data_IF_755665983520
#
_entry.id   IF_755665983520
#
_cell.length_a   1.000
_cell.length_b   1.000
_cell.length_c   1.000
_cell.angle_alpha   90.00
_cell.angle_beta   90.00
_cell.angle_gamma   90.00
#
_symmetry.space_group_name_H-M   'P 1'
#
loop_
_entity.id
_entity.type
_entity.pdbx_description
1 polymer ?
#
# COMPACT_ATOMS: atom_id res chain seq x y z
N UNK A 1 -14.64 -10.42 3.81
CA UNK A 1 -13.42 -10.19 4.19
C UNK A 1 -13.89 -9.20 5.50
N UNK A 2 -12.57 -9.75 6.11
CA UNK A 2 -12.31 -8.86 7.39
C UNK A 2 -11.26 -7.72 6.91
N UNK A 3 -11.62 -6.50 6.99
CA UNK A 3 -10.83 -5.54 6.84
C UNK A 3 -9.90 -4.57 7.55
N UNK A 4 -9.08 -4.35 8.04
CA UNK A 4 -8.24 -3.82 9.53
C UNK A 4 -8.66 -2.39 9.29
N UNK A 5 -8.38 -1.38 8.36
CA UNK A 5 -8.94 -0.48 7.62
C UNK A 5 -10.23 0.48 7.81
N UNK A 6 -11.38 -0.67 8.63
CA UNK A 6 -12.55 -0.21 8.95
C UNK A 6 -12.58 0.44 9.81
N UNK A 7 -11.29 -0.03 11.01
CA UNK A 7 -11.03 0.78 12.18
C UNK A 7 -10.65 2.08 12.23
N UNK A 8 -9.68 2.68 11.03
CA UNK A 8 -9.29 4.01 11.26
C UNK A 8 -10.75 4.72 10.20
N UNK A 9 -11.57 4.29 9.44
CA UNK A 9 -12.68 4.92 9.23
C UNK A 9 -13.78 5.08 10.43
N UNK A 10 -13.60 4.35 11.42
CA UNK A 10 -14.83 4.44 12.30
C UNK A 10 -13.69 5.58 13.22
N UNK A 11 -12.37 5.27 13.69
CA UNK A 11 -12.07 7.00 14.07
C UNK A 11 -11.90 8.03 13.02
N UNK A 12 -12.29 8.24 11.82
CA UNK A 12 -12.44 9.11 11.18
C UNK A 12 -13.76 9.48 11.51
N UNK A 13 -14.85 8.66 11.70
CA UNK A 13 -16.23 9.15 11.48
C UNK A 13 -16.51 9.95 12.78
N UNK A 14 -15.96 9.24 14.00
CA UNK A 14 -16.37 9.67 15.37
C UNK A 14 -15.26 11.30 15.71
N UNK A 15 -14.52 11.97 14.58
CA UNK A 15 -13.71 12.82 14.82
C UNK A 15 -14.39 14.44 14.94
N UNK A 16 -14.53 15.36 15.83
CA UNK A 16 -15.32 16.27 16.11
C UNK A 16 -15.09 17.47 14.88
N UNK A 17 -13.75 17.24 14.17
CA UNK A 17 -13.38 18.39 13.53
C UNK A 17 -13.15 17.45 11.88
N UNK A 18 -14.51 16.75 11.91
CA UNK A 18 -14.48 15.58 10.95
C UNK A 18 -14.61 16.28 9.13
N UNK A 19 -13.83 16.09 8.34
CA UNK A 19 -14.22 16.44 6.96
C UNK A 19 -14.75 15.33 6.10
N UNK A 20 -15.02 15.95 4.82
CA UNK A 20 -15.52 14.74 3.89
C UNK A 20 -13.86 13.82 3.51
N UNK A 21 -14.24 12.55 3.78
CA UNK A 21 -13.36 11.88 3.52
C UNK A 21 -12.91 11.42 1.95
N UNK A 22 -11.54 11.37 1.49
CA UNK A 22 -10.66 10.86 0.07
C UNK A 22 -10.08 9.63 0.44
N UNK A 23 -10.87 8.52 -0.10
CA UNK A 23 -10.25 7.64 0.08
C UNK A 23 -9.14 7.30 -1.37
N UNK A 24 -8.17 7.50 -1.62
CA UNK A 24 -7.28 6.96 -2.63
C UNK A 24 -6.80 5.54 -2.43
N UNK A 25 -6.34 4.86 -3.93
CA UNK A 25 -5.67 3.94 -3.75
C UNK A 25 -5.32 3.06 -5.07
N UNK A 26 -4.70 2.26 -5.55
CA UNK A 26 -5.15 1.10 -6.72
C UNK A 26 -6.07 1.03 -7.40
N UNK A 27 -6.07 0.75 -8.51
CA UNK A 27 -8.05 -0.29 -9.28
C UNK A 27 -7.74 -1.75 -8.36
N UNK A 28 -8.90 -2.21 -8.01
CA UNK A 28 -9.20 -3.02 -7.66
C UNK A 28 -8.70 -3.65 -6.01
N UNK A 29 -8.16 -2.82 -5.13
CA UNK A 29 -7.86 -2.72 -4.13
C UNK A 29 -8.94 -2.69 -2.64
N UNK A 30 -10.35 -2.48 -3.49
CA UNK A 30 -11.12 -2.82 -2.62
C UNK A 30 -11.97 -1.69 -1.81
N UNK A 31 -11.88 -0.32 -2.50
CA UNK A 31 -12.24 0.91 -1.73
C UNK A 31 -13.87 0.70 -1.82
N UNK A 32 -14.49 0.32 -2.94
CA UNK A 32 -16.01 0.55 -3.08
C UNK A 32 -16.63 -0.65 -1.93
N UNK A 33 -15.75 -1.45 -2.46
CA UNK A 33 -16.58 -2.49 -0.84
C UNK A 33 -16.68 -2.07 0.42
N UNK A 34 -14.84 -1.32 0.32
CA UNK A 34 -14.82 -1.15 1.94
C UNK A 34 -15.67 -0.08 2.23
N UNK A 35 -16.10 0.94 1.51
CA UNK A 35 -16.59 1.96 2.02
C UNK A 35 -18.29 1.54 1.85
N UNK A 36 -18.76 0.96 1.44
CA UNK A 36 -19.99 -0.08 1.33
C UNK A 36 -20.12 -0.78 2.66
N UNK A 37 -18.78 -1.65 2.91
CA UNK A 37 -19.51 -2.45 4.42
C UNK A 37 -19.14 -1.60 5.33
N UNK A 38 -18.30 -0.27 5.40
CA UNK A 38 -18.42 0.27 6.69
C UNK A 38 -19.70 1.17 6.58
N UNK A 39 -20.32 1.29 5.49
CA UNK A 39 -21.63 1.72 5.91
C UNK A 39 -22.44 0.86 6.42
N UNK A 40 -22.57 -0.16 5.71
CA UNK A 40 -23.41 -1.42 6.56
C UNK A 40 -23.26 -1.57 7.85
N UNK A 41 -21.90 -1.42 8.59
CA UNK A 41 -21.76 -2.31 10.34
C UNK A 41 -21.91 -0.30 10.62
N UNK A 42 -22.07 0.67 10.53
CA UNK A 42 -21.82 1.36 10.54
C UNK A 42 -22.95 2.65 11.20
N UNK A 43 -23.64 3.12 9.70
CA UNK A 43 -24.48 3.41 9.76
C UNK A 43 -25.78 2.86 9.49
N UNK A 44 -27.23 3.59 9.63
CA UNK A 44 -28.59 2.80 9.58
C UNK A 44 -28.86 2.91 7.85
N UNK A 45 -28.51 3.72 7.22
CA UNK A 45 -28.20 3.64 5.82
C UNK A 45 -27.15 4.34 5.12
N UNK A 46 -26.77 3.81 3.95
CA UNK A 46 -25.58 4.24 3.10
C UNK A 46 -26.41 4.49 1.89
N UNK A 47 -26.59 5.83 1.23
CA UNK A 47 -26.48 6.54 -0.03
C UNK A 47 -25.12 6.42 -0.80
N UNK A 48 -25.57 5.27 -1.74
CA UNK A 48 -24.26 5.24 -2.68
C UNK A 48 -24.75 5.74 -4.11
N UNK A 49 -23.64 6.50 -4.90
CA UNK A 49 -24.05 7.10 -5.76
C UNK A 49 -22.48 7.01 -6.75
N UNK A 50 -22.56 6.87 -8.10
CA UNK A 50 -21.38 6.70 -8.83
C UNK A 50 -21.44 7.42 -9.88
N UNK A 51 -20.24 8.14 -9.87
CA UNK A 51 -20.39 8.82 -11.38
C UNK A 51 -19.37 8.84 -12.83
N UNK A 52 -18.98 7.32 -12.67
CA UNK A 52 -18.86 6.67 -14.15
C UNK A 52 -20.12 6.81 -15.19
N UNK A 53 -19.87 7.21 -16.53
CA UNK A 53 -20.99 7.09 -17.30
C UNK A 53 -22.25 7.73 -16.84
N UNK A 54 -22.71 8.82 -15.48
CA UNK A 54 -23.81 9.39 -15.11
C UNK A 54 -24.09 10.59 -15.42
N UNK A 55 -24.49 11.03 -16.13
CA UNK A 55 -23.87 12.47 -16.66
C UNK A 55 -25.12 13.27 -16.11
N UNK A 56 -26.60 12.59 -15.47
CA UNK A 56 -27.95 13.16 -15.21
C UNK A 56 -27.18 13.62 -13.37
N UNK A 57 -26.32 13.22 -12.78
CA UNK A 57 -25.72 12.69 -11.92
C UNK A 57 -24.60 13.91 -11.56
N UNK A 58 -24.01 13.94 -12.61
CA UNK A 58 -22.58 15.03 -12.99
C UNK A 58 -23.44 16.98 -13.04
N UNK A 59 -24.23 16.51 -13.39
CA UNK A 59 -25.14 17.69 -14.00
C UNK A 59 -25.81 18.52 -12.52
N UNK A 60 -26.07 17.76 -11.48
CA UNK A 60 -26.55 18.25 -9.72
C UNK A 60 -25.20 18.87 -9.86
N UNK A 61 -23.88 19.02 -10.09
CA UNK A 61 -22.99 19.59 -9.55
C UNK A 61 -22.39 21.00 -10.46
N UNK A 62 -23.22 20.80 -11.38
CA UNK A 62 -22.78 21.93 -12.17
C UNK A 62 -23.18 23.73 -11.72
N UNK A 63 -22.42 24.01 -11.57
CA UNK A 63 -22.94 25.67 -11.67
C UNK A 63 -23.52 25.94 -10.14
N UNK A 64 -24.32 26.56 -9.29
CA UNK A 64 -24.06 27.13 -8.35
C UNK A 64 -24.18 25.54 -7.34
N UNK A 65 -23.90 25.76 -5.77
CA UNK A 65 -23.49 25.00 -4.93
C UNK A 65 -25.02 25.22 -4.59
N UNK A 66 -26.30 24.04 -4.91
CA UNK A 66 -27.30 24.21 -3.74
C UNK A 66 -27.93 22.94 -2.76
N UNK A 67 -27.27 23.14 -1.53
CA UNK A 67 -27.75 21.95 -0.98
C UNK A 67 -28.95 20.89 -0.62
N UNK A 68 -30.10 21.24 -0.89
CA UNK A 68 -31.17 21.04 -1.00
C UNK A 68 -31.78 20.44 -2.84
N UNK A 69 -31.18 21.05 -3.82
CA UNK A 69 -31.31 20.40 -5.06
C UNK A 69 -30.27 18.99 -4.97
N UNK A 70 -28.51 19.09 -4.39
CA UNK A 70 -28.39 18.03 -4.58
C UNK A 70 -28.98 17.22 -3.58
N UNK A 71 -28.99 16.93 -2.61
CA UNK A 71 -29.71 15.90 -1.66
C UNK A 71 -31.04 15.49 -2.06
N UNK A 72 -32.09 16.08 -2.92
CA UNK A 72 -32.82 15.76 -3.48
C UNK A 72 -32.15 14.59 -4.41
N UNK A 73 -31.43 15.11 -5.82
CA UNK A 73 -30.89 14.05 -6.66
C UNK A 73 -29.88 13.15 -6.12
N UNK A 74 -29.19 13.07 -5.16
CA UNK A 74 -28.49 11.99 -4.51
C UNK A 74 -29.78 11.19 -3.45
N UNK A 75 -30.75 11.53 -3.40
CA UNK A 75 -31.89 10.56 -2.67
C UNK A 75 -32.76 9.81 -4.02
N UNK A 76 -32.95 10.46 -4.84
CA UNK A 76 -33.65 10.00 -6.10
C UNK A 76 -32.78 8.96 -6.60
N UNK A 77 -30.96 9.36 -6.71
CA UNK A 77 -30.12 8.48 -7.23
C UNK A 77 -30.30 7.36 -6.57
N UNK A 78 -29.97 7.15 -5.35
CA UNK A 78 -29.15 6.22 -4.37
C UNK A 78 -30.75 5.37 -4.21
N UNK A 79 -31.55 5.91 -3.87
CA UNK A 79 -32.89 4.95 -3.47
C UNK A 79 -33.38 5.67 -2.02
N UNK A 80 -32.28 6.26 -1.43
CA UNK A 80 -32.18 6.14 0.19
C UNK A 80 -32.55 7.24 0.71
N UNK A 81 -33.23 7.90 1.77
CA UNK A 81 -33.79 8.78 2.23
C UNK A 81 -32.23 9.61 3.18
N UNK A 82 -31.76 10.67 2.77
CA UNK A 82 -30.75 11.19 3.81
C UNK A 82 -30.84 11.63 4.62
N UNK A 83 -30.39 11.31 5.80
CA UNK A 83 -30.63 12.02 7.06
C UNK A 83 -28.82 12.30 7.52
N UNK A 84 -28.88 13.91 7.90
CA UNK A 84 -27.16 14.01 8.45
C UNK A 84 -26.94 12.81 9.57
N UNK A 85 -25.92 12.86 9.93
CA UNK A 85 -25.41 11.63 11.37
C UNK A 85 -25.61 10.16 10.67
N UNK A 86 -26.86 9.69 10.32
CA UNK A 86 -27.58 8.20 10.09
C UNK A 86 -27.01 7.56 8.94
N UNK A 87 -26.82 8.52 7.93
CA UNK A 87 -26.43 8.09 6.42
C UNK A 87 -25.30 8.22 6.19
N UNK A 88 -24.18 7.35 5.80
CA UNK A 88 -23.48 7.47 4.85
C UNK A 88 -23.53 8.23 3.30
N UNK A 89 -23.24 9.21 2.87
CA UNK A 89 -22.92 9.35 1.78
C UNK A 89 -21.76 9.17 1.10
N UNK A 90 -21.68 8.31 0.17
CA UNK A 90 -20.49 7.50 -0.73
C UNK A 90 -20.74 8.05 -1.94
N UNK A 91 -19.23 8.60 -2.37
CA UNK A 91 -19.00 9.27 -3.80
C UNK A 91 -18.14 8.22 -4.71
N UNK A 92 -18.52 7.47 -5.44
CA UNK A 92 -17.35 6.41 -5.86
C UNK A 92 -16.97 7.26 -6.87
N UNK A 93 -16.08 7.21 -8.07
CA UNK A 93 -15.40 7.42 -9.07
C UNK A 93 -14.93 9.02 -9.14
N UNK A 94 -15.26 9.33 -8.23
CA UNK A 94 -15.60 11.32 -7.85
C UNK A 94 -14.76 12.10 -8.75
N UNK A 95 -13.49 11.42 -9.55
CA UNK A 95 -12.41 11.95 -10.40
C UNK A 95 -13.30 12.21 -11.58
N UNK A 96 -14.30 11.80 -11.61
CA UNK A 96 -15.05 11.92 -13.14
C UNK A 96 -16.29 13.05 -12.87
N UNK A 97 -16.24 13.49 -12.04
CA UNK A 97 -16.72 15.26 -11.39
C UNK A 97 -16.39 15.79 -11.13
N UNK A 98 -15.14 17.01 -11.58
CA UNK A 98 -14.47 17.82 -10.75
C UNK A 98 -15.43 18.55 -10.16
N UNK A 99 -16.26 19.27 -10.40
CA UNK A 99 -17.60 19.73 -9.92
C UNK A 99 -17.95 19.37 -8.39
N UNK A 100 -18.21 17.66 -8.43
CA UNK A 100 -18.70 17.06 -7.02
C UNK A 100 -17.53 17.11 -6.14
N UNK A 101 -15.55 17.00 -6.98
CA UNK A 101 -14.97 17.06 -5.78
C UNK A 101 -14.25 18.61 -5.61
N UNK A 102 -14.65 19.82 -6.37
CA UNK A 102 -14.60 21.13 -5.69
C UNK A 102 -15.84 21.43 -4.87
N UNK A 103 -16.70 20.91 -4.61
CA UNK A 103 -18.29 20.60 -3.79
C UNK A 103 -18.02 20.26 -1.98
N UNK A 104 -16.69 19.36 -2.37
CA UNK A 104 -16.90 18.86 -1.04
C UNK A 104 -16.00 19.59 0.16
N UNK A 105 -15.81 20.99 -0.55
CA UNK A 105 -15.19 22.27 0.43
C UNK A 105 -16.43 22.91 0.73
N UNK A 106 -17.59 22.73 0.45
CA UNK A 106 -18.86 23.35 0.78
C UNK A 106 -19.42 22.21 1.84
N UNK A 107 -19.53 21.25 2.00
CA UNK A 107 -19.99 19.97 2.40
C UNK A 107 -19.32 20.20 3.97
N UNK A 108 -17.80 20.72 3.75
CA UNK A 108 -17.07 20.75 5.15
C UNK A 108 -16.92 21.73 5.57
N UNK A 109 -17.39 23.35 4.89
CA UNK A 109 -17.69 24.17 5.78
C UNK A 109 -19.47 24.47 6.40
N UNK A 110 -19.93 24.43 5.19
CA UNK A 110 -21.53 24.25 5.68
C UNK A 110 -22.20 23.37 5.98
N UNK A 111 -21.77 22.34 5.61
CA UNK A 111 -22.82 21.18 6.15
C UNK A 111 -21.72 20.07 6.93
N UNK A 112 -21.29 19.97 8.17
CA UNK A 112 -19.99 18.98 8.33
C UNK A 112 -20.88 17.84 9.25
N UNK A 113 -22.29 18.07 9.33
CA UNK A 113 -23.50 17.30 9.70
C UNK A 113 -23.23 16.18 8.96
N UNK A 114 -23.12 16.42 7.68
CA UNK A 114 -22.77 14.86 6.41
C UNK A 114 -21.92 14.25 6.95
N UNK A 115 -22.13 13.02 6.20
CA UNK A 115 -20.91 12.06 6.52
C UNK A 115 -20.42 11.53 5.38
N UNK A 116 -19.71 12.23 4.64
CA UNK A 116 -19.56 11.94 2.97
C UNK A 116 -17.86 11.18 3.05
N UNK A 117 -18.16 9.75 2.25
CA UNK A 117 -16.25 9.18 2.09
C UNK A 117 -16.61 8.92 0.58
N UNK A 118 -15.10 9.35 -0.47
CA UNK A 118 -15.00 9.48 -1.19
C UNK A 118 -14.53 8.62 -1.72
N UNK A 119 -14.62 7.51 -3.27
CA UNK A 119 -13.42 6.63 -3.72
C UNK A 119 -13.16 7.40 -5.15
N UNK A 120 -11.93 7.07 -5.43
CA UNK A 120 -11.64 7.16 -6.68
C UNK A 120 -10.43 6.19 -6.71
N UNK A 121 -9.81 5.48 -7.97
CA UNK A 121 -8.40 5.21 -8.07
C UNK A 121 -7.69 6.15 -9.14
N UNK A 122 -7.81 7.13 -9.66
CA UNK A 122 -6.70 7.69 -10.48
C UNK A 122 -6.92 9.40 -9.95
N UNK A 123 -7.21 9.35 -8.54
CA UNK A 123 -7.49 10.79 -8.13
C UNK A 123 -6.04 11.61 -7.80
N UNK A 124 -5.41 10.95 -7.72
CA UNK A 124 -3.68 11.34 -7.70
C UNK A 124 -3.57 12.21 -9.11
N UNK A 125 -3.80 11.35 -10.40
CA UNK A 125 -3.65 12.11 -11.86
C UNK A 125 -5.12 13.62 -12.16
N UNK A 126 -6.26 13.19 -11.41
CA UNK A 126 -7.17 14.33 -11.61
C UNK A 126 -6.59 15.20 -10.52
N UNK A 127 -5.85 15.35 -9.84
CA UNK A 127 -5.57 16.52 -8.87
C UNK A 127 -4.25 17.36 -9.66
N UNK A 128 -3.34 16.55 -10.94
CA UNK A 128 -2.87 16.83 -11.63
C UNK A 128 -3.17 18.12 -13.02
N UNK A 129 -4.27 17.73 -12.96
CA UNK A 129 -5.11 18.22 -14.64
C UNK A 129 -5.61 19.55 -13.46
N UNK A 130 -6.06 20.11 -13.15
CA UNK A 130 -6.11 21.22 -12.22
C UNK A 130 -7.52 21.31 -11.72
N UNK A 131 -8.05 20.30 -11.43
CA UNK A 131 -9.29 19.96 -10.91
C UNK A 131 -9.10 21.09 -9.79
N UNK A 132 -10.42 21.97 -9.13
CA UNK A 132 -10.77 22.66 -8.39
C UNK A 132 -10.35 22.02 -6.51
N UNK A 133 -9.33 20.86 -6.15
CA UNK A 133 -9.22 20.10 -5.24
C UNK A 133 -8.94 21.11 -4.18
N UNK A 134 -10.06 20.73 -3.13
CA UNK A 134 -10.50 21.34 -1.72
C UNK A 134 -9.42 20.61 -1.00
N UNK A 135 -7.66 21.74 -0.74
CA UNK A 135 -6.75 21.43 0.03
C UNK A 135 -7.52 22.41 1.65
N UNK A 136 -6.62 21.26 2.17
CA UNK A 136 -7.51 21.55 4.05
C UNK A 136 -8.75 21.17 3.88
N UNK A 137 -9.95 20.79 3.32
CA UNK A 137 -11.13 20.39 3.55
C UNK A 137 -11.50 19.60 3.11
N UNK A 138 -10.85 18.08 3.23
CA UNK A 138 -10.58 16.87 3.01
C UNK A 138 -9.95 16.18 4.03
N UNK A 139 -9.98 14.61 4.64
CA UNK A 139 -9.18 14.10 4.92
C UNK A 139 -9.00 13.40 4.04
N UNK A 140 -7.71 12.94 3.42
CA UNK A 140 -7.41 11.76 2.91
C UNK A 140 -6.54 10.57 3.26
N UNK A 141 -7.06 9.34 2.85
CA UNK A 141 -6.31 8.10 3.14
C UNK A 141 -6.19 7.18 2.14
N UNK A 142 -5.44 6.09 2.30
CA UNK A 142 -5.10 5.63 1.22
C UNK A 142 -5.00 4.10 1.70
N UNK A 143 -6.17 3.32 0.39
CA UNK A 143 -5.93 1.79 1.01
C UNK A 143 -4.62 1.06 -0.02
N UNK A 144 -4.70 0.22 0.63
CA UNK A 144 -3.40 -0.62 -0.18
C UNK A 144 -4.40 -2.06 -0.79
N UNK A 145 -3.28 -3.15 -1.11
CA UNK A 145 -3.37 -4.55 -1.10
C UNK A 145 -3.48 -4.73 0.13
N UNK A 146 -4.22 -5.97 0.56
CA UNK A 146 -4.86 -6.61 1.64
C UNK A 146 -3.11 -7.00 2.86
N UNK A 147 -2.58 -6.66 3.99
CA UNK A 147 -1.55 -6.93 4.39
C UNK A 147 -1.47 -8.71 4.69
N UNK A 148 -0.47 -9.13 4.98
CA UNK A 148 -0.28 -10.42 5.78
C UNK A 148 -0.93 -10.66 6.69
N UNK A 149 -2.05 -10.11 7.40
CA UNK A 149 -2.52 -9.98 8.61
C UNK A 149 -4.21 -9.96 8.12
N UNK A 150 -4.55 -9.18 7.24
CA UNK A 150 -5.81 -9.32 6.75
C UNK A 150 -5.67 -10.67 5.74
N UNK A 151 -5.08 -11.34 5.07
CA UNK A 151 -5.01 -12.53 4.31
C UNK A 151 -5.05 -13.23 5.17
N UNK A 152 -4.22 -13.70 6.85
CA UNK A 152 -4.66 -14.55 7.48
C UNK A 152 -6.37 -14.56 7.71
N UNK A 153 -6.84 -13.07 8.00
CA UNK A 153 -8.33 -13.24 8.67
C UNK A 153 -8.87 -13.96 7.17
N UNK A 154 -8.69 -13.70 6.07
CA UNK A 154 -9.31 -14.20 4.86
C UNK A 154 -9.64 -15.67 4.92
N UNK A 155 -8.64 -16.17 5.03
CA UNK A 155 -8.33 -17.70 5.31
C UNK A 155 -8.89 -18.63 6.08
N UNK A 156 -9.23 -17.69 7.43
CA UNK A 156 -10.15 -18.07 8.30
C UNK A 156 -9.03 -18.42 9.35
N UNK A 157 -7.92 -17.96 9.59
CA UNK A 157 -6.58 -18.53 10.58
C UNK A 157 -6.53 -16.79 11.17
N UNK A 158 -7.88 -16.55 11.72
CA UNK A 158 -8.10 -15.02 12.62
C UNK A 158 -7.22 -14.92 14.09
N UNK A 159 -7.14 -16.32 14.53
CA UNK A 159 -5.98 -16.81 15.60
C UNK A 159 -4.81 -17.15 15.86
N UNK A 160 -4.18 -16.81 14.44
CA UNK A 160 -3.14 -17.03 14.35
C UNK A 160 -2.24 -15.50 13.86
N UNK A 161 -3.71 -14.29 13.68
CA UNK A 161 -3.05 -12.90 13.37
C UNK A 161 -3.02 -12.53 14.79
N UNK A 162 -4.03 -13.10 16.11
CA UNK A 162 -3.73 -12.59 17.36
C UNK A 162 -2.86 -13.06 17.67
N UNK A 163 -1.97 -14.42 17.56
CA UNK A 163 -0.78 -14.70 18.06
C UNK A 163 0.17 -13.35 17.74
N UNK A 164 0.34 -13.50 16.37
CA UNK A 164 1.25 -12.10 16.11
C UNK A 164 1.04 -11.16 16.34
N UNK A 165 0.17 -10.60 16.58
CA UNK A 165 -0.37 -9.06 17.20
C UNK A 165 -0.15 -8.68 18.61
N UNK A 166 -0.11 -10.29 19.58
CA UNK A 166 0.10 -10.56 21.11
C UNK A 166 1.49 -9.56 21.36
N UNK A 167 2.57 -10.17 20.13
CA UNK A 167 3.94 -9.42 20.76
C UNK A 167 4.90 -10.38 21.55
N UNK A 168 4.11 -11.63 21.86
CA UNK A 168 4.70 -12.35 23.21
C UNK A 168 5.82 -13.38 22.66
N UNK A 169 6.52 -13.14 22.01
CA UNK A 169 8.04 -14.05 21.89
C UNK A 169 7.64 -15.38 22.00
N UNK A 170 7.51 -15.49 23.27
CA UNK A 170 7.07 -17.24 22.80
C UNK A 170 5.79 -17.92 22.41
N UNK A 171 5.09 -17.16 22.19
CA UNK A 171 3.76 -17.86 21.82
C UNK A 171 4.00 -17.61 19.75
N UNK A 172 4.85 -16.43 19.71
CA UNK A 172 5.09 -16.29 18.14
C UNK A 172 5.85 -17.36 17.77
N UNK A 173 7.12 -17.61 18.62
CA UNK A 173 7.75 -18.43 18.03
C UNK A 173 6.96 -20.10 18.32
N UNK A 174 6.33 -20.14 19.39
CA UNK A 174 5.88 -21.60 18.95
C UNK A 174 4.31 -21.70 18.03
N UNK A 175 4.31 -20.87 17.29
CA UNK A 175 3.08 -21.12 15.97
C UNK A 175 4.43 -20.83 14.90
N UNK A 176 5.31 -20.45 14.33
CA UNK A 176 6.22 -20.42 13.50
C UNK A 176 6.14 -21.16 12.31
N UNK A 177 5.82 -22.51 12.92
CA UNK A 177 5.91 -23.63 11.75
C UNK A 177 4.91 -23.36 11.12
N UNK A 178 3.47 -22.68 11.84
CA UNK A 178 2.32 -22.58 10.72
C UNK A 178 2.20 -21.56 9.95
N UNK A 179 3.22 -20.19 10.31
CA UNK A 179 3.05 -19.26 9.73
C UNK A 179 3.94 -19.25 8.97
N UNK A 180 5.18 -20.02 8.86
CA UNK A 180 6.27 -19.58 7.55
C UNK A 180 5.45 -20.40 6.18
N UNK A 181 4.81 -21.34 6.48
CA UNK A 181 4.56 -21.82 5.42
C UNK A 181 2.93 -20.59 4.18
N UNK A 182 2.30 -20.51 5.60
CA UNK A 182 1.11 -19.19 5.15
C UNK A 182 1.71 -17.77 4.37
N UNK A 183 2.87 -17.31 5.39
CA UNK A 183 3.67 -16.41 3.97
C UNK A 183 3.92 -16.86 2.97
N UNK A 184 4.60 -17.85 2.48
CA UNK A 184 4.87 -18.37 1.27
C UNK A 184 4.27 -18.39 0.77
N UNK A 185 2.98 -19.27 0.72
CA UNK A 185 1.35 -19.11 0.12
C UNK A 185 0.89 -17.19 0.10
N UNK A 186 0.88 -16.54 1.09
CA UNK A 186 0.82 -14.81 0.28
C UNK A 186 1.66 -14.42 -0.23
N UNK A 187 3.31 -15.07 -0.89
CA UNK A 187 3.92 -14.11 -1.55
C UNK A 187 3.58 -14.89 -3.11
N UNK A 188 2.72 -16.11 -2.99
CA UNK A 188 2.37 -16.36 -3.97
C UNK A 188 0.64 -15.29 -4.51
N UNK A 189 0.08 -15.54 -3.64
CA UNK A 189 -1.27 -15.18 -3.70
C UNK A 189 -1.42 -13.46 -3.91
N UNK A 190 -0.36 -12.90 -2.96
CA UNK A 190 -0.25 -11.43 -2.61
C UNK A 190 -1.76 -11.22 -1.69
N UNK A 191 -1.89 -9.88 -1.72
CA UNK A 191 -3.09 -8.74 -1.24
C UNK A 191 -4.21 -8.28 -2.12
N UNK A 192 -4.11 -8.79 -3.38
CA UNK A 192 -5.02 -8.48 -3.80
C UNK A 192 -6.50 -9.27 -3.58
N UNK A 193 -7.40 -8.08 -3.44
CA UNK A 193 -8.74 -8.54 -2.75
C UNK A 193 -9.27 -10.15 -3.72
N UNK A 194 -9.77 -9.70 -4.68
CA UNK A 194 -10.06 -10.99 -5.62
C UNK A 194 -9.14 -11.90 -5.71
N UNK A 195 -7.68 -12.04 -5.64
CA UNK A 195 -6.96 -13.24 -5.34
C UNK A 195 -7.30 -13.89 -4.34
N UNK A 196 -6.85 -13.08 -3.31
CA UNK A 196 -7.29 -13.91 -1.75
C UNK A 196 -8.23 -14.23 -1.81
N UNK A 197 -9.26 -13.47 -2.09
CA UNK A 197 -10.85 -14.36 -2.35
C UNK A 197 -11.16 -15.90 -3.32
N UNK A 198 -10.48 -15.52 -3.98
CA UNK A 198 -10.06 -16.83 -5.24
C UNK A 198 -9.41 -18.18 -4.21
N UNK A 199 -8.36 -17.44 -3.92
CA UNK A 199 -7.27 -18.74 -2.74
C UNK A 199 -8.53 -19.26 -1.66
N UNK A 200 -8.97 -18.16 -0.73
CA UNK A 200 -9.60 -18.20 0.37
C UNK A 200 -10.88 -19.57 -0.33
N UNK A 201 -11.60 -19.30 -1.12
CA UNK A 201 -12.87 -20.12 -1.50
C UNK A 201 -12.02 -21.23 -2.07
N UNK A 202 -11.25 -21.42 -2.68
CA UNK A 202 -10.44 -22.67 -3.11
C UNK A 202 -9.80 -23.49 -2.98
N UNK A 203 -8.36 -22.77 -2.20
CA UNK A 203 -7.45 -23.00 -1.93
C UNK A 203 -6.38 -23.54 -2.65
N UNK A 204 -6.85 -22.83 -4.06
CA UNK A 204 -5.96 -23.29 -5.13
C UNK A 204 -4.87 -22.12 -5.27
N UNK A 205 -3.86 -22.37 -5.22
CA UNK A 205 -3.08 -21.03 -5.83
C UNK A 205 -2.83 -20.69 -7.29
N UNK A 206 -3.12 -21.86 -8.38
CA UNK A 206 -4.00 -21.71 -9.37
C UNK A 206 -4.90 -20.75 -10.28
N UNK A 207 -6.08 -21.07 -8.99
CA UNK A 207 -6.95 -19.99 -8.81
C UNK A 207 -6.60 -18.36 -8.68
N UNK A 208 -6.07 -18.18 -7.92
CA UNK A 208 -5.58 -17.17 -7.64
C UNK A 208 -4.73 -16.33 -8.35
N UNK A 209 -3.57 -17.18 -9.50
CA UNK A 209 -2.61 -17.20 -10.82
C UNK A 209 -3.80 -16.34 -11.59
N UNK A 210 -4.47 -16.78 -11.93
CA UNK A 210 -5.73 -16.68 -13.15
C UNK A 210 -5.80 -15.15 -12.89
N UNK A 211 -6.89 -15.14 -11.34
CA UNK A 211 -7.27 -13.56 -11.44
C UNK A 211 -6.33 -12.54 -11.08
N UNK A 212 -4.49 -12.75 -11.02
CA UNK A 212 -3.57 -11.61 -10.88
C UNK A 212 -3.21 -11.56 -12.10
N UNK A 213 -3.73 -12.54 -12.89
CA UNK A 213 -3.11 -12.62 -15.04
C UNK A 213 -4.29 -11.20 -15.20
N UNK A 214 -5.14 -11.79 -15.08
CA UNK A 214 -6.43 -10.83 -15.57
C UNK A 214 -6.39 -9.54 -14.76
N UNK A 215 -5.91 -9.33 -13.08
CA UNK A 215 -5.70 -8.01 -12.68
C UNK A 215 -4.03 -6.92 -14.02
N UNK A 216 -3.28 -8.18 -14.02
CA UNK A 216 -2.09 -7.58 -14.78
C UNK A 216 -2.66 -6.96 -16.10
N UNK A 217 -3.36 -7.66 -16.67
CA UNK A 217 -4.13 -7.32 -18.13
C UNK A 217 -4.83 -6.28 -18.29
N UNK A 218 -6.05 -6.05 -17.09
CA UNK A 218 -6.76 -4.76 -16.46
C UNK A 218 -5.33 -3.32 -16.64
N UNK A 219 -4.46 -3.33 -15.89
CA UNK A 219 -4.03 -2.45 -15.51
C UNK A 219 -2.93 -1.95 -17.03
N UNK A 220 -2.70 -3.02 -17.97
CA UNK A 220 -1.69 -2.31 -18.90
C UNK A 220 -3.17 -1.92 -20.14
N UNK A 221 -4.54 -2.39 -19.87
CA UNK A 221 -5.28 -1.62 -20.85
C UNK A 221 -5.72 -0.48 -20.36
N UNK A 222 -5.78 0.02 -18.77
CA UNK A 222 -5.53 1.61 -17.97
C UNK A 222 -4.36 2.41 -18.42
N UNK A 223 -3.37 1.64 -19.01
CA UNK A 223 -2.05 2.66 -19.26
C UNK A 223 -2.58 2.75 -20.46
N UNK A 224 -2.94 2.49 -21.43
CA UNK A 224 -3.68 3.11 -22.99
C UNK A 224 -4.91 3.38 -22.85
N UNK A 225 -5.64 3.62 -21.90
CA UNK A 225 -6.95 4.33 -21.73
C UNK A 225 -6.74 6.02 -20.42
N UNK A 226 -6.08 5.87 -20.08
CA UNK A 226 -6.45 7.25 -18.70
C UNK A 226 -4.59 7.80 -19.25
N UNK A 227 -3.50 7.08 -19.29
CA UNK A 227 -2.06 7.45 -19.22
C UNK A 227 -2.07 8.63 -20.74
N UNK A 228 -1.65 9.58 -20.66
CA UNK A 228 -0.76 10.37 -22.20
C UNK A 228 -0.42 9.22 -22.72
N UNK A 229 -0.95 9.35 -24.58
CA UNK A 229 -0.64 8.48 -25.14
C UNK A 229 0.60 8.08 -25.72
N UNK A 230 1.75 9.53 -25.56
CA UNK A 230 2.95 9.41 -25.72
C UNK A 230 3.60 8.89 -24.75
N UNK A 231 3.35 8.70 -23.49
CA UNK A 231 4.23 8.27 -22.30
C UNK A 231 3.72 6.06 -22.32
N UNK A 232 2.66 6.45 -22.57
CA UNK A 232 2.26 4.42 -22.31
C UNK A 232 2.93 3.71 -22.69
N UNK A 233 3.82 3.77 -23.68
CA UNK A 233 4.72 2.91 -23.69
C UNK A 233 6.27 2.90 -22.64
N UNK A 234 6.72 4.15 -22.73
CA UNK A 234 7.64 3.82 -21.51
C UNK A 234 6.96 3.38 -20.04
N UNK A 235 5.38 3.44 -19.81
CA UNK A 235 5.35 3.24 -18.03
C UNK A 235 4.88 1.77 -18.51
N UNK A 236 4.71 1.21 -19.87
CA UNK A 236 4.59 -0.28 -19.74
C UNK A 236 5.87 -1.17 -19.93
N UNK A 237 7.16 -0.25 -20.54
CA UNK A 237 8.10 -0.52 -20.15
C UNK A 237 8.75 -0.35 -18.93
N UNK A 238 8.87 0.13 -17.78
CA UNK A 238 8.50 0.29 -16.84
C UNK A 238 8.50 -0.59 -15.85
N UNK A 239 6.85 -0.96 -16.26
CA UNK A 239 6.11 -2.02 -15.30
C UNK A 239 6.70 -3.42 -15.63
N UNK A 240 6.87 -3.78 -16.56
CA UNK A 240 7.44 -5.20 -17.42
C UNK A 240 9.10 -5.07 -16.67
N UNK A 241 9.69 -4.19 -16.29
CA UNK A 241 11.17 -3.97 -15.69
C UNK A 241 11.21 -4.17 -14.15
N UNK A 242 10.12 -4.02 -13.20
CA UNK A 242 10.02 -4.13 -12.08
C UNK A 242 10.86 -5.51 -11.64
N UNK A 243 10.48 -6.59 -12.18
CA UNK A 243 10.89 -7.88 -11.75
C UNK A 243 12.49 -8.23 -11.83
N UNK A 244 12.62 -7.89 -13.50
CA UNK A 244 14.56 -7.25 -13.47
C UNK A 244 14.66 -6.90 -12.93
N UNK A 245 14.65 -5.27 -12.45
CA UNK A 245 15.31 -4.49 -11.48
C UNK A 245 15.44 -4.91 -10.07
N UNK A 246 14.32 -5.73 -9.59
CA UNK A 246 15.00 -6.22 -7.91
C UNK A 246 15.35 -7.61 -7.59
N UNK A 247 15.16 -7.88 -9.31
CA UNK A 247 16.04 -9.77 -8.82
C UNK A 247 17.37 -9.40 -9.04
N UNK A 248 17.94 -8.25 -9.29
CA UNK A 248 19.64 -7.81 -9.17
C UNK A 248 20.13 -7.96 -7.77
N UNK A 249 21.07 -8.06 -7.67
CA UNK A 249 21.63 -8.00 -6.30
C UNK A 249 22.09 -6.28 -6.29
N UNK A 250 21.87 -5.69 -7.26
CA UNK A 250 22.27 -4.12 -6.18
C UNK A 250 20.84 -3.55 -6.70
N UNK A 251 19.42 -3.56 -6.42
CA UNK A 251 18.12 -3.33 -6.88
C UNK A 251 17.94 -2.10 -7.02
N UNK A 252 19.07 -0.99 -7.14
CA UNK A 252 18.81 0.59 -7.26
C UNK A 252 18.24 0.22 -8.99
N UNK A 253 17.83 1.69 -8.94
CA UNK A 253 16.93 1.52 -10.35
C UNK A 253 18.02 1.99 -11.52
N UNK A 254 17.76 1.25 -12.49
CA UNK A 254 18.88 1.64 -13.46
C UNK A 254 18.14 2.00 -14.42
N UNK A 255 17.90 3.02 -15.45
CA UNK A 255 17.26 3.64 -16.29
C UNK A 255 17.98 3.31 -17.87
N UNK A 256 19.10 2.48 -17.26
CA UNK A 256 19.41 2.26 -18.88
C UNK A 256 19.06 0.75 -19.26
N UNK A 257 18.17 0.16 -18.05
CA UNK A 257 17.87 -1.27 -18.02
C UNK A 257 16.28 -1.32 -18.47
N UNK A 258 15.58 -0.10 -18.88
CA UNK A 258 14.46 0.25 -19.18
C UNK A 258 14.53 0.20 -20.95
N UNK A 259 14.18 -0.58 -21.90
CA UNK A 259 14.14 -0.84 -22.99
C UNK A 259 13.27 0.48 -23.04
N UNK A 260 13.76 1.03 -24.92
CA UNK A 260 12.88 2.05 -25.62
C UNK A 260 12.20 0.86 -26.73
N UNK A 261 11.32 1.38 -26.99
CA UNK A 261 10.65 0.82 -28.17
C UNK A 261 11.63 0.74 -29.72
N UNK A 262 12.13 1.51 -30.29
CA UNK A 262 13.69 1.31 -30.18
C UNK A 262 14.86 0.58 -30.26
N UNK A 263 14.84 -0.40 -29.24
CA UNK A 263 15.66 -1.59 -28.81
C UNK A 263 16.75 -0.82 -28.03
N UNK A 264 16.71 0.92 -27.42
CA UNK A 264 18.08 1.44 -27.09
C UNK A 264 17.88 1.48 -25.78
N UNK A 265 18.89 2.15 -24.73
CA UNK A 265 18.67 2.33 -23.59
C UNK A 265 17.62 3.94 -23.22
N UNK A 266 16.59 3.90 -22.30
CA UNK A 266 16.04 5.06 -21.72
C UNK A 266 17.17 5.68 -20.78
N UNK A 267 17.01 6.88 -20.78
CA UNK A 267 17.79 7.73 -20.10
C UNK A 267 16.68 8.76 -18.89
N UNK A 268 17.37 8.70 -17.58
CA UNK A 268 16.62 9.00 -16.34
C UNK A 268 15.39 9.85 -16.50
N UNK A 269 16.11 11.27 -17.45
CA UNK A 269 14.72 12.24 -17.83
C UNK A 269 13.37 11.80 -18.27
N UNK A 270 13.75 10.68 -19.35
CA UNK A 270 12.46 10.49 -20.15
C UNK A 270 11.59 9.59 -19.32
N UNK A 271 11.69 9.09 -18.26
CA UNK A 271 11.34 8.37 -17.51
C UNK A 271 10.42 8.81 -16.29
N UNK A 272 10.59 10.41 -16.04
CA UNK A 272 10.06 11.18 -14.90
C UNK A 272 8.43 11.09 -14.62
N UNK A 273 7.67 11.62 -16.09
CA UNK A 273 6.64 11.25 -16.21
C UNK A 273 6.11 10.23 -15.88
N UNK A 274 6.38 9.12 -16.59
CA UNK A 274 6.29 7.81 -16.57
C UNK A 274 6.06 7.04 -14.93
N UNK A 275 7.04 7.83 -14.33
CA UNK A 275 7.28 6.80 -12.75
C UNK A 275 5.84 7.41 -11.81
N UNK A 276 5.98 9.28 -11.99
CA UNK A 276 5.36 9.77 -11.13
C UNK A 276 3.30 9.47 -11.79
N UNK A 277 3.60 9.23 -13.04
CA UNK A 277 2.07 8.82 -13.17
C UNK A 277 1.74 7.01 -12.34
N UNK A 278 2.70 6.26 -12.39
CA UNK A 278 3.12 5.04 -12.11
C UNK A 278 2.36 5.27 -10.12
N UNK A 279 2.95 6.07 -9.23
CA UNK A 279 3.30 6.03 -8.46
C UNK A 279 1.70 6.75 -8.09
N UNK A 280 1.32 8.02 -8.83
CA UNK A 280 -0.36 8.40 -8.91
C UNK A 280 -1.45 7.69 -9.02
N UNK A 281 -1.15 6.35 -9.97
CA UNK A 281 -1.89 5.41 -10.07
C UNK A 281 -1.88 4.56 -8.90
N UNK A 282 -1.04 4.59 -8.43
CA UNK A 282 -0.48 3.45 -6.72
C UNK A 282 -0.03 2.45 -7.37
N UNK A 283 0.43 2.34 -8.18
CA UNK A 283 0.91 0.82 -8.87
C UNK A 283 2.33 0.42 -8.91
N UNK A 284 3.35 1.45 -8.61
CA UNK A 284 4.46 1.29 -8.31
C UNK A 284 5.03 2.52 -7.04
N UNK A 285 5.79 2.46 -6.15
CA UNK A 285 6.53 2.90 -5.23
C UNK A 285 7.77 3.24 -5.52
N UNK A 286 8.67 4.08 -5.18
CA UNK A 286 9.93 4.41 -5.05
C UNK A 286 10.35 4.67 -3.73
N UNK A 287 11.75 3.76 -3.04
CA UNK A 287 11.89 4.10 -2.08
C UNK A 287 13.20 4.66 -1.71
N UNK A 288 13.62 5.79 -1.75
CA UNK A 288 14.31 6.64 -2.14
C UNK A 288 15.84 6.59 -0.84
N UNK A 289 16.75 6.67 -1.57
CA UNK A 289 17.93 6.54 -0.70
C UNK A 289 17.67 7.86 0.00
N UNK A 290 18.77 8.09 1.23
CA UNK A 290 18.89 8.91 2.09
C UNK A 290 20.76 9.63 2.47
N UNK A 291 20.99 11.27 2.37
CA UNK A 291 22.24 10.76 2.26
C UNK A 291 22.61 10.55 4.02
N UNK A 292 21.83 11.27 5.03
CA UNK A 292 22.07 11.24 6.13
C UNK A 292 20.72 10.69 7.17
N UNK A 293 20.86 9.92 7.96
CA UNK A 293 19.39 8.94 8.10
C UNK A 293 19.05 9.71 9.74
N UNK A 294 18.57 11.13 9.40
CA UNK A 294 17.99 11.89 10.41
C UNK A 294 16.60 12.41 9.82
N UNK A 295 15.40 12.90 10.83
CA UNK A 295 13.99 13.36 10.72
C UNK A 295 14.48 14.83 10.08
N UNK A 296 13.43 14.94 9.37
CA UNK A 296 12.32 13.72 8.79
C UNK A 296 13.24 13.55 7.44
N UNK A 297 13.44 12.18 7.35
CA UNK A 297 14.08 12.05 5.98
C UNK A 297 14.40 11.87 4.54
N UNK A 298 13.03 12.26 4.48
CA UNK A 298 12.81 13.83 3.35
C UNK A 298 13.48 14.41 2.97
N UNK A 299 13.99 15.47 3.90
CA UNK A 299 14.90 16.25 4.25
C UNK A 299 16.38 15.60 3.38
N UNK A 300 16.46 14.71 3.64
CA UNK A 300 17.56 14.41 3.37
C UNK A 300 17.64 12.94 1.87
N UNK A 301 16.67 13.14 1.28
CA UNK A 301 16.32 12.19 0.46
C UNK A 301 17.94 12.50 -0.70
N UNK A 302 17.90 11.89 -1.38
CA UNK A 302 18.98 11.71 -2.43
C UNK A 302 18.56 11.46 -3.46
N UNK A 303 19.06 11.32 -4.91
CA UNK A 303 18.32 10.97 -6.26
C UNK A 303 18.84 9.34 -6.81
N UNK A 304 18.95 8.43 -5.91
CA UNK A 304 19.00 6.92 -6.29
C UNK A 304 17.55 6.59 -5.51
N UNK A 305 16.68 5.35 -5.88
CA UNK A 305 16.00 4.84 -5.59
C UNK A 305 15.92 3.76 -5.70
N UNK A 306 15.42 2.54 -5.46
CA UNK A 306 14.71 1.29 -5.58
C UNK A 306 13.36 1.35 -5.70
N UNK A 307 12.65 0.78 -7.25
CA UNK A 307 11.45 0.43 -7.27
C UNK A 307 10.92 -0.67 -7.24
N UNK A 308 9.66 -0.75 -6.27
CA UNK A 308 8.40 -1.73 -6.11
C UNK A 308 7.38 -1.69 -6.51
N UNK A 309 6.85 -2.79 -6.57
CA UNK A 309 5.46 -2.93 -7.40
C UNK A 309 4.35 -2.38 -6.68
N UNK A 310 3.01 -2.85 -6.64
CA UNK A 310 2.04 -2.79 -5.83
C UNK A 310 1.80 -3.73 -4.43
N UNK A 311 1.97 -4.68 -5.16
CA UNK A 311 1.98 -6.39 -4.41
C UNK A 311 2.74 -7.33 -4.54
N UNK A 312 2.82 -7.99 -3.94
CA UNK A 312 3.63 -9.17 -4.04
C UNK A 312 3.42 -10.69 -4.47
N UNK A 313 2.41 -10.67 -4.73
CA UNK A 313 1.26 -11.78 -5.10
C UNK A 313 1.34 -11.41 -7.56
N UNK A 314 1.22 -9.82 -7.32
CA UNK A 314 1.59 -9.64 -8.75
C UNK A 314 2.99 -9.40 -9.28
N UNK A 315 3.65 -9.18 -8.31
CA UNK A 315 5.18 -9.45 -8.97
C UNK A 315 5.85 -10.79 -8.98
N UNK A 316 5.07 -12.01 -8.20
CA UNK A 316 5.21 -13.39 -8.54
C UNK A 316 4.79 -13.76 -9.88
N UNK A 317 3.62 -13.32 -10.37
CA UNK A 317 2.40 -13.10 -11.32
C UNK A 317 3.49 -12.63 -12.55
N UNK A 318 4.01 -11.89 -12.31
CA UNK A 318 4.65 -10.73 -13.21
C UNK A 318 6.10 -11.96 -13.62
N UNK A 319 6.80 -11.96 -12.68
CA UNK A 319 7.94 -13.11 -12.63
C UNK A 319 7.74 -14.39 -13.36
N UNK A 320 6.47 -14.86 -13.59
CA UNK A 320 6.12 -16.16 -13.85
C UNK A 320 6.62 -17.08 -12.59
N UNK A 321 6.40 -17.08 -11.71
CA UNK A 321 7.35 -18.21 -10.41
C UNK A 321 6.41 -19.07 -10.45
N UNK A 322 6.95 -20.45 -10.58
CA UNK A 322 5.98 -21.25 -10.47
C UNK A 322 5.89 -21.86 -8.68
N UNK A 323 4.06 -22.39 -7.95
CA UNK A 323 3.97 -22.15 -6.57
C UNK A 323 5.31 -23.08 -6.01
N UNK A 324 5.67 -23.96 -6.83
CA UNK A 324 6.56 -25.14 -6.41
C UNK A 324 8.08 -24.22 -5.87
N UNK A 325 8.42 -23.42 -6.83
CA UNK A 325 9.73 -22.89 -6.95
C UNK A 325 9.58 -22.14 -5.27
N UNK A 326 8.45 -21.40 -4.99
CA UNK A 326 8.74 -20.94 -3.83
C UNK A 326 8.21 -21.32 -2.31
N UNK A 327 7.79 -22.44 -2.43
CA UNK A 327 7.40 -23.72 -1.15
C UNK A 327 8.36 -24.62 -1.19
N UNK A 328 8.93 -25.03 -2.23
CA UNK A 328 9.86 -26.50 -2.01
C UNK A 328 11.57 -25.51 -1.84
N UNK A 329 11.36 -24.31 -2.02
CA UNK A 329 13.23 -23.74 -2.00
C UNK A 329 13.61 -24.32 -3.23
N UNK A 330 13.76 -23.63 -4.59
CA UNK A 330 14.90 -24.15 -5.97
C UNK A 330 16.30 -23.31 -6.00
N UNK A 331 17.45 -23.68 -6.00
CA UNK A 331 18.55 -22.65 -5.95
C UNK A 331 18.40 -21.99 -7.29
N UNK A 332 17.72 -22.22 -7.77
CA UNK A 332 17.25 -20.78 -8.88
C UNK A 332 16.37 -19.93 -8.55
N UNK A 333 15.68 -20.20 -7.30
CA UNK A 333 14.99 -19.64 -6.62
C UNK A 333 15.61 -18.15 -5.95
N UNK A 334 16.92 -18.97 -5.26
CA UNK A 334 17.74 -17.93 -4.32
C UNK A 334 17.68 -16.55 -4.60
N UNK A 335 18.27 -16.22 -5.88
CA UNK A 335 18.06 -14.64 -5.76
C UNK A 335 17.01 -13.83 -5.87
N UNK A 336 15.78 -14.53 -6.43
CA UNK A 336 14.48 -13.89 -6.45
C UNK A 336 13.67 -14.20 -5.19
N UNK A 337 13.95 -14.80 -4.24
CA UNK A 337 13.46 -14.56 -3.01
C UNK A 337 13.71 -13.20 -2.36
N UNK A 338 14.99 -12.76 -2.10
CA UNK A 338 15.11 -11.94 -1.78
C UNK A 338 14.57 -10.49 -2.15
N UNK A 339 14.26 -10.94 -3.76
CA UNK A 339 13.44 -9.52 -4.63
C UNK A 339 11.56 -9.19 -3.79
N UNK A 340 11.17 -10.63 -3.77
CA UNK A 340 9.99 -11.18 -3.20
C UNK A 340 9.91 -10.53 -1.66
N UNK A 341 10.87 -10.65 -0.95
CA UNK A 341 10.76 -10.38 0.49
C UNK A 341 11.14 -9.01 0.85
N UNK A 342 12.04 -8.52 -0.03
CA UNK A 342 11.94 -6.57 0.36
C UNK A 342 11.07 -5.88 -0.43
N UNK A 343 10.09 -6.61 -1.24
CA UNK A 343 8.90 -6.32 -2.15
C UNK A 343 7.44 -6.24 -0.83
N UNK A 344 7.40 -7.75 -0.19
CA UNK A 344 6.66 -7.86 0.97
C UNK A 344 6.88 -6.71 2.25
N UNK A 345 8.26 -6.87 2.16
CA UNK A 345 8.31 -6.12 3.74
C UNK A 345 8.03 -4.20 3.33
N UNK A 346 8.09 -3.53 2.13
CA UNK A 346 8.04 -2.44 1.44
C UNK A 346 6.81 -2.23 1.58
N UNK A 347 5.28 -3.42 1.20
CA UNK A 347 4.48 -2.91 0.90
C UNK A 347 3.49 -3.99 2.60
N UNK A 348 4.19 -4.48 3.15
CA UNK A 348 4.17 -4.40 4.82
C UNK A 348 3.78 -3.07 5.79
N UNK A 349 4.86 -2.43 5.61
CA UNK A 349 5.67 -0.91 6.10
C UNK A 349 4.29 -0.13 5.47
N UNK A 350 3.93 -0.43 4.75
CA UNK A 350 2.92 0.33 3.92
C UNK A 350 1.23 0.66 4.38
N UNK A 351 1.21 -0.43 4.14
CA UNK A 351 -0.42 -1.69 4.27
C UNK A 351 -0.37 -1.63 5.90
N UNK A 352 0.40 -1.99 6.90
CA UNK A 352 0.39 -2.47 8.29
C UNK A 352 0.55 -0.63 9.28
N UNK A 353 1.78 -0.39 8.70
CA UNK A 353 1.90 0.71 9.83
C UNK A 353 2.22 2.15 9.47
N UNK A 354 1.45 2.47 7.80
CA UNK A 354 1.70 3.33 7.41
C UNK A 354 2.37 4.46 7.30
N UNK A 355 3.48 3.70 7.21
CA UNK A 355 5.22 4.20 7.25
C UNK A 355 5.64 4.51 5.50
N UNK A 356 6.18 5.53 5.28
CA UNK A 356 6.83 5.83 4.06
C UNK A 356 8.52 5.25 4.26
N UNK A 357 8.81 4.18 3.54
CA UNK A 357 9.92 3.79 3.66
C UNK A 357 11.33 4.44 3.20
N UNK A 358 12.54 4.59 3.50
CA UNK A 358 13.92 5.05 2.72
C UNK A 358 14.58 4.04 2.83
N UNK A 359 16.01 4.00 2.11
CA UNK A 359 17.03 3.32 2.59
C UNK A 359 18.23 3.91 2.58
N UNK A 360 19.16 4.02 3.00
CA UNK A 360 20.75 4.14 3.41
C UNK A 360 22.04 3.31 2.59
N UNK A 361 22.78 4.00 1.99
CA UNK A 361 23.99 3.34 1.39
C UNK A 361 24.86 3.97 2.24
N UNK A 362 26.33 3.84 2.18
CA UNK A 362 27.18 4.59 2.35
C UNK A 362 27.83 4.85 1.22
N UNK A 363 28.91 6.08 1.97
CA UNK A 363 29.81 6.63 0.65
C UNK A 363 30.73 5.81 -0.17
N UNK A 364 30.90 4.71 0.20
CA UNK A 364 31.34 4.29 -0.78
C UNK A 364 30.80 2.75 -1.01
N UNK A 365 29.51 2.87 -0.79
CA UNK A 365 28.61 1.58 -1.53
C UNK A 365 28.43 0.64 -0.77
N UNK A 366 29.77 0.24 0.35
CA UNK A 366 29.62 -1.26 0.56
C UNK A 366 28.87 -1.38 1.64
N UNK A 367 27.99 -0.62 2.35
CA UNK A 367 27.06 -1.05 3.90
C UNK A 367 25.94 -0.68 2.82
N UNK A 368 24.96 -0.93 2.89
CA UNK A 368 23.56 -1.10 2.70
C UNK A 368 22.29 -0.98 3.63
N UNK A 369 21.77 -0.55 3.98
CA UNK A 369 19.90 -0.82 5.07
C UNK A 369 19.31 -0.85 3.83
N UNK A 370 18.26 -2.23 3.58
CA UNK A 370 17.39 -2.20 3.21
C UNK A 370 16.38 -1.50 3.46
N UNK A 371 15.75 -0.71 4.62
CA UNK A 371 14.91 0.17 4.77
C UNK A 371 15.17 0.94 6.28
N UNK A 372 14.75 2.19 6.18
CA UNK A 372 14.36 3.18 6.77
C UNK A 372 13.36 3.63 6.99
N UNK A 373 12.80 3.60 8.05
CA UNK A 373 11.44 3.98 8.34
C UNK A 373 11.66 5.59 9.90
N UNK A 374 10.75 6.55 9.46
CA UNK A 374 10.38 7.23 10.78
C UNK A 374 9.87 7.27 11.98
N UNK A 375 10.28 6.77 12.96
CA UNK A 375 9.59 6.80 13.93
C UNK A 375 9.51 8.05 15.19
N UNK A 376 8.39 7.88 15.89
CA UNK A 376 8.57 9.03 16.70
C UNK A 376 9.62 10.25 17.17
N UNK A 377 10.86 9.54 17.71
CA UNK A 377 12.07 10.62 18.11
C UNK A 377 12.81 9.70 17.42
N UNK A 378 13.08 8.80 16.65
CA UNK A 378 14.43 7.85 15.87
C UNK A 378 13.90 7.89 14.58
N UNK A 379 15.09 7.33 13.47
CA UNK A 379 14.89 6.29 12.71
C UNK A 379 15.17 5.06 12.98
N UNK A 380 14.53 4.23 12.48
CA UNK A 380 14.48 2.59 13.16
C UNK A 380 14.75 1.98 11.66
N UNK A 381 16.33 1.76 11.45
CA UNK A 381 16.51 0.63 10.21
C UNK A 381 16.35 -0.83 10.75
N UNK A 382 15.68 -1.19 8.87
CA UNK A 382 15.62 -2.35 8.91
C UNK A 382 16.18 -3.33 7.70
N UNK A 383 16.78 -4.66 8.61
CA UNK A 383 17.30 -5.11 7.41
C UNK A 383 16.65 -6.51 6.99
N UNK A 384 16.13 -6.63 5.72
CA UNK A 384 15.42 -7.77 5.04
C UNK A 384 16.50 -8.83 5.03
N UNK A 385 15.96 -9.80 5.58
CA UNK A 385 16.69 -11.83 5.27
C UNK A 385 15.79 -12.17 4.98
N UNK A 386 15.68 -13.07 3.97
CA UNK A 386 14.91 -13.83 2.86
C UNK A 386 14.72 -15.30 3.46
N UNK A 387 16.04 -15.71 4.71
CA UNK A 387 16.12 -16.84 4.92
C UNK A 387 16.55 -16.62 6.43
N UNK A 388 17.00 -17.82 7.53
CA UNK A 388 17.38 -18.17 8.61
C UNK A 388 18.94 -17.50 8.72
N UNK A 389 19.57 -16.83 7.71
CA UNK A 389 20.59 -16.47 8.10
C UNK A 389 21.03 -14.80 8.79
N UNK A 390 21.31 -15.40 9.91
CA UNK A 390 21.11 -13.83 10.64
C UNK A 390 22.51 -12.81 10.49
N UNK A 391 23.25 -13.42 9.67
CA UNK A 391 24.87 -12.11 9.76
C UNK A 391 24.20 -10.98 8.57
N UNK A 392 24.16 -9.91 9.54
CA UNK A 392 24.23 -8.50 9.36
C UNK A 392 24.96 -7.63 9.50
N UNK A 393 25.94 -7.86 8.52
CA UNK A 393 26.66 -6.89 8.25
C UNK A 393 26.93 -5.52 8.55
N UNK A 394 25.78 -4.97 7.38
CA UNK A 394 25.32 -3.73 7.26
C UNK A 394 24.81 -3.26 8.47
N UNK A 395 24.03 -4.06 9.14
CA UNK A 395 23.36 -3.56 10.11
C UNK A 395 24.01 -3.03 11.79
N UNK A 396 25.30 -3.91 11.74
CA UNK A 396 26.01 -3.78 12.69
C UNK A 396 26.70 -2.50 12.63
N UNK A 397 27.34 -2.51 10.95
CA UNK A 397 28.41 -1.56 10.77
C UNK A 397 27.49 -0.05 10.85
N UNK A 398 26.15 -0.10 10.31
CA UNK A 398 25.28 1.51 10.91
C UNK A 398 24.72 1.67 12.45
N UNK A 399 24.63 0.21 13.32
CA UNK A 399 24.48 0.63 14.64
C UNK A 399 26.05 1.07 15.19
N UNK A 400 26.98 0.50 14.51
CA UNK A 400 28.22 1.40 14.97
C UNK A 400 28.09 2.90 14.95
N UNK A 401 27.88 3.15 13.88
CA UNK A 401 28.29 4.62 13.00
C UNK A 401 26.55 5.31 13.54
N UNK A 402 25.97 5.53 13.54
CA UNK A 402 24.65 5.91 14.06
C UNK A 402 23.77 6.00 15.32
N UNK A 403 24.63 4.37 16.50
CA UNK A 403 23.49 4.64 17.71
C UNK A 403 22.28 4.73 17.74
N UNK A 404 21.26 4.16 16.81
CA UNK A 404 19.89 3.67 16.78
C UNK A 404 19.70 2.76 18.07
N UNK A 405 18.10 3.64 18.76
CA UNK A 405 18.62 3.07 20.05
C UNK A 405 17.61 1.59 20.00
N UNK A 406 17.28 1.30 18.81
CA UNK A 406 17.19 -0.02 18.45
C UNK A 406 17.08 0.01 16.80
N UNK A 407 16.84 -1.37 16.30
CA UNK A 407 17.40 -1.53 14.67
C UNK A 407 16.33 -2.81 15.13
N UNK A 408 15.75 -2.96 13.58
CA UNK A 408 15.01 -4.46 13.51
C UNK A 408 15.79 -5.03 12.43
N UNK A 409 15.78 -6.23 12.67
CA UNK A 409 16.13 -7.33 11.66
C UNK A 409 14.98 -7.89 11.55
N UNK A 410 14.74 -8.41 9.82
CA UNK A 410 13.64 -9.23 9.75
C UNK A 410 13.78 -10.42 9.01
N UNK A 411 13.34 -12.02 9.03
CA UNK A 411 13.94 -12.83 8.23
C UNK A 411 13.04 -14.10 8.90
N UNK A 412 13.35 -15.26 8.08
CA UNK A 412 12.40 -16.39 8.87
C UNK A 412 12.73 -16.75 9.77
N UNK A 413 13.10 -16.28 11.03
CA UNK A 413 13.65 -16.80 12.36
C UNK A 413 12.37 -16.23 13.07
N UNK A 414 12.71 -16.87 14.66
CA UNK A 414 12.03 -16.09 15.65
C UNK A 414 11.79 -14.72 15.98
N UNK A 415 11.04 -14.33 16.69
CA UNK A 415 11.18 -13.36 17.27
C UNK A 415 11.96 -13.12 18.54
N UNK A 416 12.55 -12.01 18.59
CA UNK A 416 13.52 -12.32 19.71
C UNK A 416 14.53 -10.56 19.71
N UNK A 417 14.42 -10.22 21.09
CA UNK A 417 14.87 -8.96 21.32
C UNK A 417 16.32 -9.16 21.96
N UNK A 418 17.29 -8.42 21.15
CA UNK A 418 18.85 -8.44 22.14
C UNK A 418 19.48 -7.38 21.79
N UNK A 419 19.71 -6.93 23.02
CA UNK A 419 20.67 -5.63 23.49
C UNK A 419 20.14 -4.49 22.49
N UNK A 420 19.16 -4.10 22.26
CA UNK A 420 18.81 -2.49 20.88
C UNK A 420 18.29 -3.46 19.55
N UNK A 421 18.65 -4.36 19.19
CA UNK A 421 17.97 -5.67 18.36
C UNK A 421 17.06 -5.92 18.17
N UNK A 422 16.00 -5.68 17.76
CA UNK A 422 14.44 -6.68 17.40
C UNK A 422 14.90 -7.56 16.36
N UNK A 423 15.14 -8.98 16.23
CA UNK A 423 14.74 -9.98 15.54
C UNK A 423 13.35 -10.13 15.45
N UNK A 424 12.61 -9.26 14.07
CA UNK A 424 11.16 -9.91 14.32
C UNK A 424 11.01 -10.37 12.87
N UNK A 425 10.26 -11.81 12.93
CA UNK A 425 10.10 -12.39 11.80
C UNK A 425 9.21 -11.98 10.68
N UNK A 426 9.41 -12.56 9.77
CA UNK A 426 8.80 -11.60 8.38
C UNK A 426 7.47 -12.03 8.89
N UNK A 427 7.00 -13.28 9.29
CA UNK A 427 5.23 -13.57 9.66
C UNK A 427 4.47 -12.35 10.18
N UNK A 428 5.25 -11.92 11.12
CA UNK A 428 4.94 -11.41 12.21
C UNK A 428 5.03 -9.31 11.66
N UNK A 429 5.53 -9.38 11.27
CA UNK A 429 5.53 -7.93 10.06
C UNK A 429 4.34 -6.78 10.33
N UNK A 430 2.81 -7.56 10.54
CA UNK A 430 1.65 -6.72 10.84
C UNK A 430 1.51 -6.28 11.74
N UNK A 431 2.48 -6.62 12.81
CA UNK A 431 2.80 -6.03 14.74
C UNK A 431 3.89 -4.87 14.28
N UNK A 432 4.38 -4.61 12.85
CA UNK A 432 5.71 -3.68 13.57
C UNK A 432 5.43 -2.18 13.98
N UNK A 433 4.30 -1.57 14.15
CA UNK A 433 3.74 -0.42 14.37
C UNK A 433 3.50 -0.41 15.57
N UNK A 434 3.23 -1.58 16.35
CA UNK A 434 3.55 -1.83 17.86
C UNK A 434 4.98 -1.89 18.45
N UNK A 435 5.53 -2.46 17.49
CA UNK A 435 7.09 -2.76 18.29
C UNK A 435 7.88 -1.69 18.18
N UNK A 436 7.47 -0.64 16.76
CA UNK A 436 8.27 0.58 17.30
C UNK A 436 7.87 2.00 18.04
N UNK A 437 6.52 1.37 18.48
CA UNK A 437 5.54 2.21 19.69
C UNK A 437 5.76 1.40 21.16
N UNK A 438 6.06 0.38 21.38
CA UNK A 438 6.54 0.00 22.43
C UNK A 438 7.74 0.45 23.37
N UNK A 439 8.49 0.86 22.28
CA UNK A 439 9.73 1.23 23.10
C UNK A 439 9.13 2.62 23.78
N UNK A 440 8.23 3.10 23.90
CA UNK A 440 7.99 4.52 24.96
C UNK A 440 7.53 3.94 25.82
N UNK A 441 6.78 2.83 26.81
CA UNK A 441 7.01 2.76 27.94
C UNK A 441 7.95 1.80 28.86
N UNK A 442 8.67 1.34 27.86
CA UNK A 442 9.67 0.48 28.79
C UNK A 442 10.91 1.08 29.10
N UNK A 443 11.32 2.36 28.72
CA UNK A 443 12.36 3.38 28.70
C UNK A 443 11.56 4.06 29.92
N UNK A 444 10.88 4.35 30.21
CA UNK A 444 10.12 5.26 31.87
C UNK A 444 10.39 4.31 33.29
N UNK A 445 10.32 2.67 33.15
CA UNK A 445 11.05 2.38 34.05
C UNK A 445 11.87 1.92 34.80
#
# INVERSE_FOLDING_TARGET
MKRVFIEKLDEWSKKSNRKPLVLSGARQVGKTWLLKEFGRLHYAQTAYVNFDRNEPLKALFKGSFDITRILTGLQAESGVRISAKDTLIIFDEIQQCGDALTALKYWCEDYPEYHIACAGSLIGLALQEGTGYPVGKTHSMTLYPMSFGEFLCAIGEEALLDVVQSGDAALVNAFAEKLKPLLKTYYLVGGMPAAVQAYATTLSLASAREVQEDILSDYNRDFAKHAPKIQVPRIRAIWKSLPVQLAKEDKRFIAGDVPTESGGKSRSRDLKDPFEWLEDAGLAYRVWNVTKPAIPLEGYRGRIFKLFGLDVGLLAAQSHLSPRAVMEGNRLFTEFKGALTEQYVQQELRASAGAVPHFWTSSDSRTEIDFLVEGADQVVPIEAKAEENLQAKSLKAYRERFNPRFAVRTAMTGLRVDDGLVNLPLFALPSFARVIQTDREDCRA
#
